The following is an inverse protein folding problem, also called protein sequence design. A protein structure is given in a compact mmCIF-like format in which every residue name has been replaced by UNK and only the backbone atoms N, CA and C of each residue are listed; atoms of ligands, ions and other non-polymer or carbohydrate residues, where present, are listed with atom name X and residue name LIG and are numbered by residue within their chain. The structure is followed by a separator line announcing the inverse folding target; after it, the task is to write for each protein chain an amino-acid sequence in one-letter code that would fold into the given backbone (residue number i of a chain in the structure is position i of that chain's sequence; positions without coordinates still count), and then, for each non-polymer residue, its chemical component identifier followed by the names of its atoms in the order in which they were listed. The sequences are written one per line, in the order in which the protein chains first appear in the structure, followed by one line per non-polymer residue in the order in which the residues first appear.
data_IF_315037363092
#
_entry.id   IF_315037363092
#
_cell.length_a   1.000
_cell.length_b   1.000
_cell.length_c   1.000
_cell.angle_alpha   90.00
_cell.angle_beta   90.00
_cell.angle_gamma   90.00
#
_symmetry.space_group_name_H-M   'P 1'
#
loop_
_entity.id
_entity.type
_entity.pdbx_description
1 polymer ?
#
# COMPACT_ATOMS: atom_id res chain seq x y z
N UNK A 1 32.74 7.90 40.36
CA UNK A 1 31.30 7.49 39.53
C UNK A 1 30.12 8.63 40.61
N UNK A 2 29.64 9.62 39.91
CA UNK A 2 28.33 10.31 40.58
C UNK A 2 27.69 9.90 39.76
N UNK A 3 26.50 9.13 40.46
CA UNK A 3 25.50 8.71 40.29
C UNK A 3 24.41 9.86 39.95
N UNK A 4 24.00 10.47 38.38
CA UNK A 4 23.09 11.54 38.55
C UNK A 4 21.66 10.89 38.95
N UNK A 5 21.34 11.09 40.13
CA UNK A 5 19.45 10.85 40.64
C UNK A 5 19.27 11.96 39.97
N UNK A 6 18.30 12.23 38.88
CA UNK A 6 17.48 12.87 38.47
C UNK A 6 16.38 13.41 39.12
N UNK A 7 16.22 14.34 39.73
CA UNK A 7 14.92 14.99 40.85
C UNK A 7 13.75 14.78 39.82
N UNK A 8 12.91 13.84 40.65
CA UNK A 8 11.56 14.02 40.30
C UNK A 8 10.77 15.44 40.53
N UNK A 9 10.72 16.14 39.02
CA UNK A 9 9.77 16.89 38.88
C UNK A 9 8.51 16.30 38.84
N UNK A 10 8.04 16.72 40.01
CA UNK A 10 6.16 16.81 39.81
C UNK A 10 5.25 17.75 39.51
N UNK A 11 5.26 17.14 38.10
CA UNK A 11 3.91 18.15 37.25
C UNK A 11 3.47 19.25 38.30
N UNK A 12 3.56 20.55 38.42
CA UNK A 12 2.33 21.18 39.15
C UNK A 12 1.18 21.00 38.58
N UNK A 13 0.14 20.78 39.91
CA UNK A 13 -1.16 20.37 39.76
C UNK A 13 -2.11 21.25 39.15
N UNK A 14 -1.45 22.71 39.25
CA UNK A 14 -1.82 24.27 39.08
C UNK A 14 -1.68 24.95 37.83
N UNK A 15 -1.37 24.14 36.78
CA UNK A 15 -1.44 24.65 35.52
C UNK A 15 -2.40 24.44 35.18
N UNK A 16 -3.41 23.73 35.14
CA UNK A 16 -4.69 22.89 34.31
C UNK A 16 -5.93 23.89 35.67
N UNK A 17 -5.51 24.30 36.96
CA UNK A 17 -7.01 24.79 38.20
C UNK A 17 -7.73 25.54 36.94
N UNK A 18 -8.75 25.51 37.61
CA UNK A 18 -9.60 26.88 37.55
C UNK A 18 -9.11 28.49 37.78
N UNK A 19 -8.39 28.13 38.93
CA UNK A 19 -7.75 29.24 39.66
C UNK A 19 -7.34 30.26 38.68
N UNK A 20 -7.90 31.53 37.91
CA UNK A 20 -7.56 32.57 37.24
C UNK A 20 -6.04 33.32 38.22
N UNK A 21 -5.23 32.88 37.92
CA UNK A 21 -4.24 33.62 38.40
C UNK A 21 -4.16 35.20 37.31
N UNK A 22 -4.10 36.45 37.99
CA UNK A 22 -4.83 38.17 37.41
C UNK A 22 -3.80 37.93 36.51
N UNK A 23 -2.33 37.59 36.17
CA UNK A 23 -1.34 37.51 35.23
C UNK A 23 -1.70 37.33 34.04
N UNK A 24 -3.02 36.65 33.55
CA UNK A 24 -3.33 36.03 32.14
C UNK A 24 -4.68 36.79 32.05
N UNK A 25 -4.48 36.90 30.76
CA UNK A 25 -5.74 37.34 29.79
C UNK A 25 -7.22 36.19 29.85
N UNK A 26 -8.20 36.96 30.09
CA UNK A 26 -10.01 36.36 30.28
C UNK A 26 -9.76 35.62 28.56
N UNK A 27 -10.39 34.03 28.68
CA UNK A 27 -10.81 33.24 27.72
C UNK A 27 -12.76 32.82 27.73
N UNK A 28 -13.02 32.66 26.73
CA UNK A 28 -14.31 31.61 27.20
C UNK A 28 -14.05 30.28 25.68
N UNK A 29 -14.53 29.16 26.80
CA UNK A 29 -14.90 27.82 25.71
C UNK A 29 -16.23 27.92 25.06
N UNK A 30 -15.55 27.73 23.45
CA UNK A 30 -16.50 28.04 22.57
C UNK A 30 -16.97 26.43 22.95
N UNK A 31 -17.88 25.60 23.25
CA UNK A 31 -18.80 24.48 23.03
C UNK A 31 -19.01 24.13 21.35
N UNK A 32 -18.84 22.84 21.05
CA UNK A 32 -19.58 22.17 19.74
C UNK A 32 -18.41 21.99 18.54
N UNK A 33 -17.36 22.67 18.82
CA UNK A 33 -16.53 22.99 17.18
C UNK A 33 -15.34 21.58 17.81
N UNK A 34 -15.44 20.84 18.85
CA UNK A 34 -14.13 19.62 19.24
C UNK A 34 -14.05 18.44 17.85
N UNK A 35 -15.30 18.29 17.06
CA UNK A 35 -15.70 17.71 15.67
C UNK A 35 -14.46 17.77 15.04
N UNK A 36 -14.39 19.21 14.64
CA UNK A 36 -12.78 19.52 13.59
C UNK A 36 -11.34 19.39 14.03
N UNK A 37 -11.41 19.30 15.69
CA UNK A 37 -10.49 18.59 16.06
C UNK A 37 -10.17 17.28 16.23
N UNK A 38 -11.34 16.25 16.70
CA UNK A 38 -11.59 14.72 15.94
C UNK A 38 -10.83 14.69 14.56
N UNK A 39 -11.31 15.44 13.38
CA UNK A 39 -10.92 15.41 12.23
C UNK A 39 -9.61 14.78 11.79
N UNK A 40 -8.76 16.15 12.32
CA UNK A 40 -7.43 16.24 12.45
C UNK A 40 -6.75 14.85 12.75
N UNK A 41 -7.17 13.79 13.67
CA UNK A 41 -6.71 13.01 13.98
C UNK A 41 -6.08 11.71 12.77
N UNK A 42 -5.27 11.31 12.97
CA UNK A 42 -4.46 10.12 11.53
C UNK A 42 -5.45 8.94 12.14
N UNK A 43 -5.97 8.90 10.60
CA UNK A 43 -6.51 7.53 10.80
C UNK A 43 -5.76 5.96 10.63
N UNK A 44 -6.03 5.35 11.58
CA UNK A 44 -4.92 4.38 11.89
C UNK A 44 -5.26 3.34 11.19
N UNK A 45 -6.45 2.81 10.15
CA UNK A 45 -6.91 1.93 9.71
C UNK A 45 -7.39 2.52 8.47
N UNK A 46 -6.96 1.68 7.54
CA UNK A 46 -7.12 2.14 5.98
C UNK A 46 -8.57 1.58 5.45
N UNK A 47 -9.49 2.56 5.03
CA UNK A 47 -10.60 2.37 4.39
C UNK A 47 -10.81 1.26 3.58
N UNK A 48 -11.79 0.89 3.95
CA UNK A 48 -12.65 -0.36 2.71
C UNK A 48 -12.88 0.40 1.42
N UNK A 49 -12.07 -0.04 0.10
CA UNK A 49 -12.15 0.52 -0.78
C UNK A 49 -13.47 0.60 -1.50
N UNK A 50 -13.44 1.76 -2.17
CA UNK A 50 -14.61 1.92 -2.93
C UNK A 50 -15.44 0.81 -4.19
N UNK A 51 -16.91 0.36 -4.00
CA UNK A 51 -17.28 -0.58 -5.22
C UNK A 51 -17.10 -0.36 -6.16
N UNK A 52 -17.11 0.58 -6.40
CA UNK A 52 -17.34 0.69 -8.39
C UNK A 52 -15.85 1.22 -8.88
N UNK A 53 -15.69 1.19 -9.72
CA UNK A 53 -14.47 1.49 -10.66
C UNK A 53 -14.09 3.24 -10.38
N UNK A 54 -13.10 3.71 -10.28
CA UNK A 54 -13.07 4.66 -10.10
C UNK A 54 -12.54 5.38 -11.62
N UNK A 55 -13.05 6.77 -11.34
CA UNK A 55 -12.40 8.19 -12.61
C UNK A 55 -10.67 7.97 -12.86
N UNK A 56 -10.10 7.13 -11.90
CA UNK A 56 -8.36 7.28 -12.28
C UNK A 56 -8.42 5.87 -12.71
N UNK A 57 -9.26 5.00 -12.84
CA UNK A 57 -8.52 3.65 -13.65
C UNK A 57 -8.89 2.63 -12.85
N UNK A 58 -8.63 2.59 -11.38
CA UNK A 58 -9.03 1.76 -10.68
C UNK A 58 -10.08 0.84 -10.36
N UNK A 59 -10.39 -0.59 -10.35
CA UNK A 59 -11.07 -1.84 -10.38
C UNK A 59 -11.25 -2.55 -9.62
N UNK A 60 -11.96 -2.89 -8.92
CA UNK A 60 -11.92 -3.76 -7.68
C UNK A 60 -12.21 -5.03 -8.30
N UNK A 61 -11.15 -6.42 -7.44
CA UNK A 61 -11.27 -7.51 -7.84
C UNK A 61 -12.75 -8.02 -8.10
N UNK A 62 -12.80 -9.41 -9.07
CA UNK A 62 -13.89 -9.94 -9.37
C UNK A 62 -14.19 -9.96 -8.19
N UNK A 63 -15.50 -10.61 -7.85
CA UNK A 63 -16.49 -11.25 -6.31
C UNK A 63 -16.14 -13.10 -6.49
N UNK A 64 -16.20 -13.15 -7.75
CA UNK A 64 -16.07 -14.78 -8.42
C UNK A 64 -14.17 -14.91 -8.38
N UNK A 65 -13.62 -16.12 -7.33
CA UNK A 65 -12.42 -15.99 -8.33
C UNK A 65 -12.13 -16.99 -9.41
N UNK A 66 -11.52 -16.82 -10.33
CA UNK A 66 -11.09 -17.11 -11.41
C UNK A 66 -10.60 -18.84 -11.03
N UNK A 67 -11.12 -19.94 -12.34
CA UNK A 67 -10.72 -20.98 -11.46
C UNK A 67 -9.07 -21.50 -12.54
N UNK A 68 -8.23 -20.67 -11.64
CA UNK A 68 -6.91 -21.40 -12.32
C UNK A 68 -6.00 -21.25 -10.63
N UNK A 69 -5.06 -22.30 -10.19
CA UNK A 69 -4.49 -22.65 -9.37
C UNK A 69 -3.80 -21.37 -8.93
N UNK A 70 -3.75 -20.32 -8.99
CA UNK A 70 -3.09 -19.24 -8.58
C UNK A 70 -4.05 -17.78 -8.42
N UNK A 71 -3.35 -17.08 -7.36
CA UNK A 71 -3.93 -15.59 -7.43
C UNK A 71 -3.18 -14.78 -6.91
N UNK A 72 -3.32 -13.27 -7.42
CA UNK A 72 -2.63 -12.23 -7.22
C UNK A 72 -3.11 -11.27 -6.32
N UNK A 73 -2.89 -11.26 -5.05
CA UNK A 73 -3.49 -10.48 -3.68
C UNK A 73 -3.45 -9.37 -4.05
N UNK A 74 -4.38 -7.92 -3.57
CA UNK A 74 -4.46 -6.47 -3.60
C UNK A 74 -3.17 -6.46 -2.43
N UNK A 75 -2.88 -5.25 -2.96
CA UNK A 75 -1.67 -4.40 -1.67
C UNK A 75 -2.14 -3.84 -0.68
N UNK A 76 -2.35 -3.48 0.30
CA UNK A 76 -2.84 -2.59 1.56
C UNK A 76 -3.85 -1.51 0.92
N UNK A 77 -2.69 -0.84 0.06
CA UNK A 77 -3.84 0.37 -0.90
C UNK A 77 -4.69 0.15 -1.66
N UNK A 78 -5.33 -1.28 -1.74
CA UNK A 78 -6.25 -2.19 -2.86
C UNK A 78 -5.40 -1.72 -4.04
N UNK A 79 -4.41 -1.32 -4.56
CA UNK A 79 -3.50 -1.82 -5.51
C UNK A 79 -3.03 -3.21 -6.40
N UNK A 80 -3.17 -3.06 -7.48
CA UNK A 80 -2.52 -4.25 -7.99
C UNK A 80 -0.58 -4.14 -7.91
N UNK A 81 -0.33 -5.36 -7.20
CA UNK A 81 1.11 -5.44 -7.15
C UNK A 81 2.14 -5.35 -8.20
N UNK A 82 2.07 -4.48 -9.10
CA UNK A 82 2.74 -4.68 -10.19
C UNK A 82 3.93 -3.52 -10.37
N UNK A 83 5.39 -3.61 -10.30
CA UNK A 83 5.92 -2.68 -10.24
C UNK A 83 7.14 -2.98 -11.07
N UNK A 84 7.54 -1.33 -11.51
CA UNK A 84 8.96 -1.35 -12.59
C UNK A 84 9.84 -1.40 -11.31
N UNK A 85 11.19 -1.97 -12.09
CA UNK A 85 12.34 -2.05 -11.03
C UNK A 85 13.32 -1.97 -12.22
N UNK A 86 14.16 -0.77 -11.74
CA UNK A 86 15.33 -0.37 -12.32
C UNK A 86 16.91 -0.70 -11.97
N UNK A 87 17.32 -1.93 -12.30
CA UNK A 87 18.78 -1.73 -12.32
C UNK A 87 19.87 -0.91 -12.76
N UNK A 88 19.96 -0.13 -11.91
CA UNK A 88 20.84 1.07 -12.04
C UNK A 88 22.39 0.88 -12.83
N UNK A 89 23.27 -0.75 -12.46
CA UNK A 89 24.40 -0.68 -12.87
C UNK A 89 24.20 -1.18 -14.87
N UNK A 90 23.64 -1.71 -14.71
CA UNK A 90 22.93 -2.19 -16.40
C UNK A 90 21.85 -1.64 -17.25
N UNK A 91 21.76 -0.70 -16.32
CA UNK A 91 20.70 0.52 -16.83
C UNK A 91 19.25 -0.11 -17.61
N UNK A 92 18.72 -1.38 -17.29
CA UNK A 92 17.71 -2.45 -18.04
C UNK A 92 16.31 -2.02 -16.50
N UNK A 93 15.23 -1.77 -17.31
CA UNK A 93 14.44 -2.29 -16.18
C UNK A 93 13.59 -3.57 -16.54
N UNK A 94 12.64 -3.84 -15.30
CA UNK A 94 12.26 -5.43 -15.17
C UNK A 94 10.80 -5.13 -14.43
N UNK A 95 9.95 -5.61 -14.37
CA UNK A 95 8.41 -5.13 -14.81
C UNK A 95 8.51 -6.61 -12.87
N UNK A 96 7.98 -6.32 -11.83
CA UNK A 96 7.96 -7.65 -11.06
C UNK A 96 6.38 -7.54 -10.24
N UNK A 97 6.10 -8.52 -10.43
CA UNK A 97 4.44 -9.23 -9.93
C UNK A 97 4.80 -9.51 -8.37
N UNK A 98 4.23 -9.18 -7.30
CA UNK A 98 4.13 -9.39 -6.02
C UNK A 98 3.14 -10.26 -5.43
N UNK A 99 2.59 -10.82 -4.63
CA UNK A 99 1.68 -11.14 -3.65
C UNK A 99 1.41 -12.29 -4.82
N UNK A 100 1.86 -13.14 -5.37
CA UNK A 100 1.34 -14.57 -6.09
C UNK A 100 1.20 -15.75 -5.39
N UNK A 101 -0.16 -15.82 -5.20
CA UNK A 101 -0.55 -17.00 -4.34
C UNK A 101 -0.85 -18.12 -5.14
N UNK A 102 -0.53 -19.29 -4.57
CA UNK A 102 -1.05 -20.58 -5.28
C UNK A 102 0.26 -21.23 -5.81
N UNK A 103 0.06 -21.62 -7.13
CA UNK A 103 0.89 -22.39 -8.19
C UNK A 103 1.67 -21.33 -8.99
N UNK A 104 2.98 -20.62 -8.65
CA UNK A 104 3.23 -19.37 -9.64
C UNK A 104 3.89 -19.52 -10.75
N UNK A 105 4.33 -21.04 -10.96
CA UNK A 105 4.66 -21.51 -11.98
C UNK A 105 4.06 -21.15 -13.28
N UNK A 106 2.89 -21.64 -13.20
CA UNK A 106 1.66 -21.70 -13.73
C UNK A 106 1.43 -20.44 -14.14
N UNK A 107 1.00 -19.60 -12.89
CA UNK A 107 1.08 -17.89 -12.80
C UNK A 107 2.25 -17.59 -14.04
N UNK A 108 3.27 -17.76 -14.07
CA UNK A 108 4.77 -17.31 -14.82
C UNK A 108 4.89 -17.98 -16.38
N UNK A 109 4.29 -19.07 -16.64
CA UNK A 109 3.75 -19.12 -17.63
C UNK A 109 2.73 -19.12 -18.79
N UNK A 110 1.56 -18.95 -18.05
CA UNK A 110 0.42 -18.06 -17.81
C UNK A 110 0.55 -16.66 -18.90
N UNK A 111 0.91 -15.98 -17.95
CA UNK A 111 1.77 -14.32 -18.38
C UNK A 111 2.49 -14.46 -18.95
N UNK A 112 3.76 -15.02 -18.72
CA UNK A 112 4.68 -14.92 -19.92
C UNK A 112 4.04 -15.21 -21.70
N UNK A 113 3.22 -16.28 -21.50
CA UNK A 113 2.95 -16.67 -22.65
C UNK A 113 2.21 -14.84 -23.77
N UNK A 114 1.02 -14.73 -22.28
CA UNK A 114 0.53 -13.92 -23.30
C UNK A 114 1.08 -12.29 -23.72
N UNK A 115 2.29 -11.93 -22.53
CA UNK A 115 3.17 -10.81 -22.89
C UNK A 115 4.40 -11.40 -24.28
N UNK A 116 4.66 -12.48 -24.54
CA UNK A 116 5.04 -13.30 -25.77
C UNK A 116 3.99 -12.99 -26.94
N UNK A 117 2.94 -13.58 -26.95
CA UNK A 117 1.81 -13.04 -28.09
C UNK A 117 1.79 -12.40 -28.12
N UNK A 118 2.05 -10.61 -27.43
CA UNK A 118 1.50 -9.45 -27.67
C UNK A 118 2.61 -8.63 -28.11
N UNK A 119 4.04 -8.90 -28.18
CA UNK A 119 5.07 -8.30 -28.62
C UNK A 119 5.73 -9.32 -29.52
N UNK A 120 5.64 -10.59 -29.68
CA UNK A 120 5.82 -11.41 -30.87
C UNK A 120 7.47 -11.65 -30.43
N UNK A 121 8.16 -11.20 -29.25
CA UNK A 121 9.05 -11.70 -28.58
C UNK A 121 9.58 -12.70 -27.76
N UNK A 122 10.65 -13.17 -27.31
CA UNK A 122 11.04 -14.29 -26.43
C UNK A 122 11.06 -13.25 -24.88
N UNK A 123 10.56 -13.62 -23.70
CA UNK A 123 10.46 -12.59 -22.83
C UNK A 123 11.09 -13.41 -21.56
N UNK A 124 12.55 -12.78 -21.21
CA UNK A 124 13.10 -13.30 -20.45
C UNK A 124 12.76 -13.68 -18.75
N UNK A 125 12.09 -14.20 -17.77
CA UNK A 125 11.61 -14.05 -16.46
C UNK A 125 12.58 -15.28 -15.85
N UNK A 126 11.87 -14.44 -14.46
CA UNK A 126 12.61 -14.94 -12.88
C UNK A 126 11.44 -15.25 -11.90
N UNK A 127 11.38 -16.19 -11.54
CA UNK A 127 10.44 -16.96 -10.55
C UNK A 127 10.90 -16.63 -9.27
N UNK A 128 10.22 -16.49 -8.13
CA UNK A 128 10.58 -15.97 -6.66
C UNK A 128 10.41 -17.15 -5.82
N UNK A 129 9.87 -18.27 -5.92
CA UNK A 129 8.33 -18.84 -4.46
C UNK A 129 8.70 -18.12 -3.09
N UNK A 130 9.63 -18.26 -2.91
CA UNK A 130 9.66 -17.93 -1.54
C UNK A 130 9.64 -16.55 -1.03
N UNK A 131 9.58 -15.23 -1.99
CA UNK A 131 9.32 -14.21 -1.90
C UNK A 131 7.76 -13.77 -2.75
N UNK A 132 7.02 -14.77 -3.23
CA UNK A 132 6.06 -15.27 -3.98
C UNK A 132 5.55 -13.84 -5.07
N UNK A 133 7.07 -13.63 -5.70
CA UNK A 133 6.98 -12.86 -6.85
C UNK A 133 7.48 -13.24 -8.05
N UNK A 134 7.27 -12.72 -9.40
CA UNK A 134 7.99 -13.03 -10.57
C UNK A 134 8.11 -11.67 -11.21
N UNK A 135 8.92 -11.92 -11.49
CA UNK A 135 9.65 -10.51 -12.57
C UNK A 135 9.66 -11.15 -14.34
N UNK A 136 9.80 -10.14 -15.01
CA UNK A 136 9.92 -9.96 -16.56
C UNK A 136 10.78 -8.55 -16.76
N UNK A 137 11.39 -9.82 -17.61
CA UNK A 137 12.54 -8.21 -18.08
C UNK A 137 11.74 -6.86 -18.40
N UNK A 138 11.87 -6.03 -19.15
CA UNK A 138 11.67 -4.40 -19.33
C UNK A 138 10.74 -3.80 -18.51
N UNK A 139 9.81 -2.96 -18.94
CA UNK A 139 9.04 -1.98 -18.56
C UNK A 139 7.68 -2.51 -19.71
N UNK A 140 6.74 -3.12 -18.75
CA UNK A 140 5.62 -3.53 -19.15
C UNK A 140 4.40 -3.87 -17.61
N UNK A 141 4.62 -2.71 -17.12
CA UNK A 141 3.50 -2.31 -16.08
C UNK A 141 1.91 -2.42 -16.27
N UNK A 142 1.65 -1.74 -17.27
CA UNK A 142 0.58 -1.40 -18.03
C UNK A 142 -0.23 -2.55 -18.46
N UNK A 143 0.58 -3.49 -19.31
CA UNK A 143 -0.04 -4.46 -19.85
C UNK A 143 -0.20 -5.56 -19.14
N UNK A 144 0.77 -5.73 -17.67
CA UNK A 144 0.43 -6.69 -16.78
C UNK A 144 -0.52 -6.29 -16.05
N UNK A 145 -1.03 -4.82 -15.63
CA UNK A 145 -2.08 -4.83 -15.14
C UNK A 145 -3.48 -4.74 -15.79
N UNK A 146 -3.31 -4.30 -17.03
CA UNK A 146 -4.37 -4.84 -17.47
C UNK A 146 -4.80 -6.33 -17.62
N UNK A 147 -3.96 -6.92 -18.23
CA UNK A 147 -4.47 -8.22 -18.35
C UNK A 147 -5.07 -8.65 -16.56
N UNK A 148 -3.92 -8.98 -15.80
CA UNK A 148 -4.29 -9.05 -14.04
C UNK A 148 -5.83 -8.13 -13.84
N UNK A 149 -6.13 -7.48 -14.61
CA UNK A 149 -7.76 -6.54 -14.46
C UNK A 149 -8.64 -7.51 -15.09
N UNK A 150 -8.36 -8.25 -16.33
CA UNK A 150 -9.01 -9.10 -17.49
C UNK A 150 -9.18 -10.05 -16.84
N UNK A 151 -8.19 -10.81 -15.86
CA UNK A 151 -8.77 -12.36 -15.34
C UNK A 151 -9.45 -11.87 -13.69
N UNK A 152 -9.48 -10.55 -13.04
CA UNK A 152 -10.55 -9.92 -12.66
C UNK A 152 -9.38 -10.72 -11.14
N UNK A 153 -8.29 -10.34 -10.88
CA UNK A 153 -7.90 -10.55 -9.57
C UNK A 153 -7.51 -8.92 -9.33
#
# INVERSE_FOLDING_TARGET
SKHFRAKEHEIPKDIWDDNKDPKYTGYEEVKGHWQYVEQLFPKLRIPTPPKKVSSTGWKAPSETLPNVPYNVGRTRNHMLPVYEDLETKHRFFTTRVKNVNGDIYVFEHDLKTHLEEKFGTKIESHVNEIGCWVSFEGDRVEEIKEWLFNKGF
#
